data_IF_892057343448
#
_entry.id   IF_892057343448
#
_cell.length_a   1.000
_cell.length_b   1.000
_cell.length_c   1.000
_cell.angle_alpha   90.00
_cell.angle_beta   90.00
_cell.angle_gamma   90.00
#
_symmetry.space_group_name_H-M   'P 1'
#
loop_
_entity.id
_entity.type
_entity.pdbx_description
1 polymer ?
#
# COMPACT_ATOMS: atom_id res chain seq x y z
N UNK A 1 5.38 -13.28 -7.87
CA UNK A 1 5.22 -14.60 -7.15
C UNK A 1 4.27 -14.95 -6.78
N UNK A 2 3.77 -16.33 -7.05
CA UNK A 2 2.67 -17.03 -6.60
C UNK A 2 2.30 -17.12 -5.31
N UNK A 3 1.76 -16.69 -4.55
CA UNK A 3 1.62 -16.78 -2.44
C UNK A 3 1.92 -18.49 -2.67
N UNK A 4 2.89 -18.49 -1.35
CA UNK A 4 2.61 -19.96 -1.43
C UNK A 4 1.09 -20.64 -0.23
N UNK A 5 0.51 -19.98 0.32
CA UNK A 5 -0.62 -20.31 0.79
C UNK A 5 -1.32 -19.50 1.04
N UNK A 6 -2.95 -19.41 0.11
CA UNK A 6 -4.09 -18.33 0.75
C UNK A 6 -4.57 -18.72 2.10
N UNK A 7 -4.51 -17.91 2.88
CA UNK A 7 -4.68 -17.53 4.44
C UNK A 7 -6.56 -16.77 3.99
N UNK A 8 -7.79 -17.38 4.30
CA UNK A 8 -8.77 -16.40 4.40
C UNK A 8 -9.25 -16.25 5.79
N UNK A 9 -9.49 -15.24 6.25
CA UNK A 9 -10.61 -14.93 7.59
C UNK A 9 -11.57 -13.86 7.27
N UNK A 10 -12.48 -14.20 8.01
CA UNK A 10 -13.98 -13.04 8.82
C UNK A 10 -13.66 -12.29 9.60
N UNK A 11 -14.25 -11.49 9.55
CA UNK A 11 -14.54 -10.08 10.73
C UNK A 11 -15.59 -10.97 11.28
N UNK A 12 -15.96 -10.63 12.97
CA UNK A 12 -16.91 -11.10 14.53
C UNK A 12 -16.92 -9.48 14.68
N UNK A 13 -17.97 -8.66 14.24
CA UNK A 13 -18.24 -7.88 15.55
C UNK A 13 -16.99 -6.09 15.08
N UNK A 14 -16.52 -6.23 13.95
CA UNK A 14 -15.89 -5.13 13.35
C UNK A 14 -17.09 -4.60 12.72
N UNK A 15 -16.57 -3.29 12.87
CA UNK A 15 -17.23 -2.10 12.51
C UNK A 15 -16.68 -1.60 10.63
N UNK A 16 -17.42 -1.45 9.46
CA UNK A 16 -16.88 -1.18 8.43
C UNK A 16 -15.88 -0.55 8.25
N UNK A 17 -15.55 0.69 8.58
CA UNK A 17 -14.60 1.64 8.81
C UNK A 17 -13.15 0.62 9.38
N UNK A 18 -13.12 -0.15 10.64
CA UNK A 18 -12.23 -0.88 10.94
C UNK A 18 -11.87 -2.13 10.00
N UNK A 19 -12.96 -2.86 9.45
CA UNK A 19 -12.68 -3.96 8.31
C UNK A 19 -11.57 -3.18 7.13
N UNK A 20 -12.49 -1.75 6.43
CA UNK A 20 -11.34 -1.10 5.58
C UNK A 20 -9.77 -0.67 6.03
N UNK A 21 -9.84 -0.42 6.99
CA UNK A 21 -8.66 -0.17 7.91
C UNK A 21 -8.12 -1.41 8.16
N UNK A 22 -8.45 -2.20 8.25
CA UNK A 22 -7.43 -3.81 8.78
C UNK A 22 -7.31 -4.12 6.70
N UNK A 23 -7.98 -4.23 5.66
CA UNK A 23 -7.78 -4.76 4.54
C UNK A 23 -6.82 -3.71 4.15
N UNK A 24 -7.12 -2.25 4.21
CA UNK A 24 -5.50 -1.53 4.32
C UNK A 24 -4.37 -1.54 4.64
N UNK A 25 -4.23 -2.46 5.99
CA UNK A 25 -3.04 -2.73 6.73
C UNK A 25 -2.18 -4.32 5.44
N UNK A 26 -3.83 -4.86 5.22
CA UNK A 26 -2.89 -6.22 4.92
C UNK A 26 -2.44 -6.16 3.82
N UNK A 27 -2.84 -5.25 3.08
CA UNK A 27 -1.71 -4.77 1.57
C UNK A 27 -0.79 -4.94 1.92
N UNK A 28 -0.36 -3.70 2.93
CA UNK A 28 1.07 -3.62 3.01
C UNK A 28 1.70 -4.94 3.82
N UNK A 29 0.92 -5.94 4.69
CA UNK A 29 1.42 -6.67 5.26
C UNK A 29 1.83 -8.09 4.31
N UNK A 30 1.22 -8.21 3.53
CA UNK A 30 1.44 -8.85 2.33
C UNK A 30 2.66 -8.77 1.72
N UNK A 31 3.00 -7.51 1.84
CA UNK A 31 4.23 -7.63 0.99
C UNK A 31 6.09 -8.40 2.35
N UNK A 32 5.57 -8.35 3.49
CA UNK A 32 6.36 -8.19 3.93
C UNK A 32 5.67 -10.80 4.88
N UNK A 33 4.38 -10.79 4.53
CA UNK A 33 4.26 -12.46 4.40
C UNK A 33 4.54 -12.98 2.88
N UNK A 34 4.92 -14.09 3.68
CA UNK A 34 4.77 -15.22 2.40
C UNK A 34 3.86 -15.71 1.95
N UNK A 35 2.68 -15.55 2.24
CA UNK A 35 0.81 -15.75 2.17
C UNK A 35 0.00 -14.73 1.93
N UNK A 36 -0.80 -15.03 1.29
CA UNK A 36 -1.79 -13.79 0.70
C UNK A 36 -2.72 -14.48 1.80
N UNK A 37 -3.29 -12.82 2.24
CA UNK A 37 -4.02 -12.81 3.15
C UNK A 37 -5.39 -12.30 2.70
N UNK A 38 -6.50 -12.65 2.91
CA UNK A 38 -7.74 -12.27 1.99
C UNK A 38 -9.14 -12.48 3.12
N UNK A 39 -10.06 -11.10 3.17
CA UNK A 39 -11.02 -10.95 4.32
C UNK A 39 -12.28 -11.57 3.39
N UNK A 40 -12.81 -12.24 3.75
CA UNK A 40 -14.29 -13.64 3.46
C UNK A 40 -15.37 -12.80 4.23
N UNK A 41 -16.82 -13.00 3.50
CA UNK A 41 -17.82 -12.34 4.13
C UNK A 41 -18.00 -13.41 4.68
N UNK A 42 -18.30 -14.32 4.15
CA UNK A 42 -18.37 -15.70 4.99
C UNK A 42 -17.75 -16.24 5.81
N UNK A 43 -18.81 -16.85 7.00
CA UNK A 43 -17.76 -17.61 8.14
C UNK A 43 -17.05 -18.91 7.79
N UNK A 44 -17.89 -19.63 6.85
CA UNK A 44 -18.11 -20.97 6.71
C UNK A 44 -16.69 -21.27 5.90
N UNK A 45 -15.81 -19.91 5.07
CA UNK A 45 -15.14 -20.69 4.34
C UNK A 45 -14.11 -19.81 4.70
N UNK A 46 -13.57 -19.54 6.01
CA UNK A 46 -12.79 -19.10 6.46
C UNK A 46 -11.32 -19.43 7.03
N UNK A 47 -10.43 -19.25 7.57
CA UNK A 47 -9.60 -20.12 8.47
C UNK A 47 -9.14 -19.68 9.64
N UNK A 48 -9.08 -18.24 9.48
CA UNK A 48 -9.20 -17.56 10.76
C UNK A 48 -10.26 -17.19 10.77
N UNK A 49 -10.29 -16.82 12.51
CA UNK A 49 -11.71 -15.72 12.91
C UNK A 49 -10.93 -14.40 13.50
N UNK A 50 -11.44 -12.74 13.06
CA UNK A 50 -10.64 -11.91 13.63
C UNK A 50 -12.12 -11.09 14.10
N UNK A 51 -11.95 -10.85 15.68
CA UNK A 51 -13.19 -10.26 16.66
C UNK A 51 -12.41 -9.23 17.26
N UNK A 52 -13.52 -8.52 17.72
CA UNK A 52 -13.05 -7.48 19.30
C UNK A 52 -13.36 -7.92 20.55
N UNK A 53 -14.29 -9.15 20.51
CA UNK A 53 -14.86 -9.51 21.94
C UNK A 53 -14.45 -11.10 21.20
N UNK A 54 -13.91 -12.36 21.66
CA UNK A 54 -14.40 -13.60 22.42
C UNK A 54 -15.72 -13.94 22.45
N UNK A 55 -16.52 -13.22 23.19
CA UNK A 55 -17.61 -13.37 23.41
C UNK A 55 -18.73 -12.95 22.04
N UNK A 56 -17.95 -12.40 21.07
CA UNK A 56 -18.75 -12.45 19.80
C UNK A 56 -18.65 -13.75 18.73
N UNK A 57 -17.54 -14.13 19.15
CA UNK A 57 -17.94 -16.01 18.77
C UNK A 57 -18.62 -16.72 18.77
N UNK A 58 -19.02 -17.83 17.63
CA UNK A 58 -20.03 -18.69 17.47
C UNK A 58 -19.35 -20.11 18.29
N UNK A 59 -20.21 -20.31 19.41
CA UNK A 59 -20.22 -21.66 19.92
C UNK A 59 -19.20 -22.84 19.15
N UNK A 60 -18.25 -23.24 19.70
CA UNK A 60 -18.25 -24.22 18.71
C UNK A 60 -17.11 -24.49 17.65
N UNK A 61 -17.55 -23.03 17.03
CA UNK A 61 -15.87 -22.44 16.68
C UNK A 61 -14.30 -22.84 16.97
N UNK A 62 -13.31 -23.82 16.46
CA UNK A 62 -12.57 -24.35 16.62
C UNK A 62 -11.25 -23.38 15.88
N UNK A 63 -11.41 -22.25 15.22
CA UNK A 63 -10.53 -22.29 14.29
C UNK A 63 -9.74 -20.76 14.95
N UNK A 64 -8.46 -20.70 14.83
CA UNK A 64 -7.44 -19.48 15.27
C UNK A 64 -8.33 -18.33 15.29
N UNK A 65 -7.94 -17.72 16.43
CA UNK A 65 -8.78 -16.36 16.72
C UNK A 65 -7.86 -15.21 16.94
N UNK A 66 -7.75 -13.83 15.92
CA UNK A 66 -6.90 -12.90 16.43
C UNK A 66 -7.55 -11.92 17.18
N UNK A 67 -7.60 -11.30 18.64
CA UNK A 67 -8.26 -9.85 18.96
C UNK A 67 -7.94 -9.12 18.57
N UNK A 68 -8.78 -8.16 17.75
CA UNK A 68 -8.66 -6.89 17.56
C UNK A 68 -8.61 -5.64 18.97
N UNK A 69 -7.42 -5.53 19.57
CA UNK A 69 -7.59 -4.66 20.98
C UNK A 69 -6.87 -3.54 21.62
N UNK A 70 -7.70 -2.45 21.58
CA UNK A 70 -7.44 -1.07 21.66
C UNK A 70 -6.41 -0.98 23.55
N UNK A 71 -5.68 -0.36 23.43
CA UNK A 71 -4.77 0.30 23.90
C UNK A 71 -5.49 0.49 25.82
N UNK A 72 -6.82 0.79 25.80
CA UNK A 72 -7.75 1.30 26.92
C UNK A 72 -8.05 0.06 27.00
N UNK A 73 -8.30 -1.25 27.13
CA UNK A 73 -8.60 -2.27 26.99
C UNK A 73 -8.13 -3.02 28.74
N UNK A 74 -8.30 -3.72 29.33
CA UNK A 74 -7.89 -4.44 30.10
C UNK A 74 -7.10 -5.57 29.87
N UNK A 75 -5.98 -6.03 30.42
CA UNK A 75 -5.30 -7.20 30.21
C UNK A 75 -6.34 -8.30 29.96
N UNK A 76 -6.48 -9.19 28.88
CA UNK A 76 -7.35 -10.58 29.07
C UNK A 76 -6.60 -11.59 29.42
N UNK A 77 -6.90 -12.07 30.75
CA UNK A 77 -6.17 -13.53 31.68
C UNK A 77 -7.22 -14.36 30.78
N UNK A 78 -6.23 -14.73 29.79
CA UNK A 78 -6.32 -15.59 28.94
C UNK A 78 -6.88 -17.35 29.90
N UNK A 79 -7.62 -17.18 30.57
CA UNK A 79 -7.67 -18.24 31.24
C UNK A 79 -8.25 -19.83 30.20
N UNK A 80 -7.32 -20.78 30.15
CA UNK A 80 -7.25 -21.88 29.23
C UNK A 80 -8.25 -21.93 28.13
N UNK A 81 -7.88 -20.78 27.08
CA UNK A 81 -9.29 -21.30 26.00
C UNK A 81 -8.38 -22.72 25.26
N UNK A 82 -9.75 -23.17 24.86
CA UNK A 82 -8.90 -24.81 23.93
C UNK A 82 -8.46 -24.73 22.86
N UNK A 83 -8.43 -22.72 22.43
CA UNK A 83 -8.23 -22.52 20.66
C UNK A 83 -6.77 -21.55 20.82
N UNK A 84 -6.18 -21.89 19.43
CA UNK A 84 -5.03 -20.63 19.61
C UNK A 84 -5.77 -19.48 19.52
N UNK A 85 -5.36 -18.81 20.40
CA UNK A 85 -6.14 -17.30 20.43
C UNK A 85 -4.59 -16.52 20.53
N UNK A 86 -4.46 -15.06 19.49
CA UNK A 86 -3.61 -14.23 19.02
C UNK A 86 -4.15 -12.69 19.73
N UNK A 87 -3.48 -12.09 20.23
CA UNK A 87 -3.64 -10.33 20.42
C UNK A 87 -2.86 -9.79 19.16
N UNK A 88 -3.86 -8.74 18.92
CA UNK A 88 -3.34 -7.61 17.44
C UNK A 88 -3.73 -6.22 18.73
N UNK A 89 -2.66 -5.81 18.53
CA UNK A 89 -3.04 -4.22 19.40
C UNK A 89 -3.32 -3.35 18.41
N UNK A 90 -3.93 -2.67 18.91
CA UNK A 90 -4.06 -1.30 18.08
C UNK A 90 -4.38 -0.15 18.42
N UNK A 91 -3.73 0.83 17.66
CA UNK A 91 -3.69 2.19 18.09
C UNK A 91 -4.93 3.21 18.30
N UNK A 92 -5.05 3.92 19.21
CA UNK A 92 -6.50 4.60 19.79
C UNK A 92 -7.18 5.50 18.11
N UNK A 93 -7.01 5.15 17.17
CA UNK A 93 -8.11 5.15 15.78
C UNK A 93 -8.40 3.97 15.59
N UNK A 94 -7.94 3.03 16.07
CA UNK A 94 -8.48 1.41 15.69
C UNK A 94 -7.05 1.14 14.44
N UNK A 95 -6.16 1.61 14.17
CA UNK A 95 -5.39 0.86 13.34
C UNK A 95 -4.21 0.15 13.90
N UNK A 96 -3.97 -1.34 13.40
CA UNK A 96 -3.26 -2.35 13.97
C UNK A 96 -1.50 -1.57 13.69
N UNK A 97 -0.93 -1.98 15.03
CA UNK A 97 0.55 -1.82 14.54
C UNK A 97 1.35 -2.45 13.33
N UNK A 98 1.88 -2.18 12.36
CA UNK A 98 2.03 -3.25 11.57
C UNK A 98 2.99 -3.80 12.39
N UNK A 99 4.21 -3.50 12.79
CA UNK A 99 4.89 -4.41 13.26
C UNK A 99 4.15 -6.06 13.97
N UNK A 100 3.54 -5.68 14.74
CA UNK A 100 2.52 -6.69 15.76
C UNK A 100 1.74 -7.84 14.02
N UNK A 101 1.32 -6.68 13.38
CA UNK A 101 -0.02 -7.60 12.80
C UNK A 101 1.19 -8.28 11.87
N UNK A 102 2.25 -8.17 11.32
CA UNK A 102 3.38 -8.82 10.42
C UNK A 102 4.05 -10.37 11.67
N UNK A 103 3.84 -10.43 13.12
CA UNK A 103 4.18 -11.14 13.60
C UNK A 103 2.85 -12.31 14.07
N UNK A 104 2.05 -11.39 14.13
CA UNK A 104 0.46 -12.26 14.63
C UNK A 104 0.49 -13.13 13.62
N UNK A 105 0.68 -12.52 12.09
CA UNK A 105 0.25 -13.25 10.82
C UNK A 105 0.92 -14.41 10.75
N UNK A 106 2.30 -14.34 11.17
CA UNK A 106 3.54 -15.32 11.14
C UNK A 106 3.17 -16.41 12.02
N UNK A 107 2.11 -16.24 13.29
CA UNK A 107 2.37 -17.21 14.19
C UNK A 107 0.62 -17.88 14.37
N UNK A 108 0.01 -17.41 13.68
CA UNK A 108 -1.07 -17.40 12.34
C UNK A 108 -0.95 -18.38 11.66
N UNK A 109 -0.06 -18.44 10.64
CA UNK A 109 0.25 -19.12 9.72
C UNK A 109 1.40 -20.89 9.98
N UNK A 110 1.93 -20.16 11.04
CA UNK A 110 2.73 -21.49 11.56
C UNK A 110 1.28 -22.84 12.33
N UNK A 111 0.77 -22.17 13.09
CA UNK A 111 -0.33 -22.76 14.04
C UNK A 111 -1.36 -23.27 12.84
N UNK A 112 -1.79 -22.66 11.20
CA UNK A 112 -2.52 -23.22 10.90
C UNK A 112 -1.49 -24.91 9.56
N UNK A 113 -0.55 -24.37 9.90
CA UNK A 113 0.48 -25.62 9.21
C UNK A 113 0.83 -26.53 10.40
N UNK A 114 0.68 -26.49 11.21
CA UNK A 114 0.66 -27.52 12.62
C UNK A 114 -0.77 -28.67 12.63
N UNK A 115 -1.82 -27.88 12.85
CA UNK A 115 -2.86 -28.37 12.51
C UNK A 115 -2.99 -28.95 10.98
N UNK A 116 -2.85 -28.51 10.04
CA UNK A 116 -2.59 -29.38 8.66
C UNK A 116 -1.82 -30.59 9.08
N UNK A 117 -0.27 -30.39 9.32
CA UNK A 117 0.46 -31.67 9.65
C UNK A 117 -0.67 -32.50 10.52
N UNK A 118 -1.18 -32.16 11.69
CA UNK A 118 -1.61 -33.09 12.46
C UNK A 118 -2.64 -33.93 11.92
N UNK A 119 -3.96 -33.47 10.91
CA UNK A 119 -5.25 -33.60 10.46
C UNK A 119 -3.95 -34.63 8.91
N UNK A 120 -3.22 -34.54 8.56
CA UNK A 120 -2.45 -35.38 7.48
C UNK A 120 -2.39 -36.83 8.04
N UNK A 121 -2.48 -37.04 8.94
CA UNK A 121 -2.23 -38.88 9.73
C UNK A 121 -0.19 -38.87 9.90
N UNK A 122 0.09 -39.80 10.36
CA UNK A 122 0.86 -40.40 10.51
C UNK A 122 1.59 -40.73 9.22
N UNK A 123 1.87 -39.69 8.29
CA UNK A 123 2.91 -40.45 7.61
C UNK A 123 3.86 -40.31 7.93
N UNK A 124 5.04 -41.32 7.90
CA UNK A 124 6.08 -41.99 7.95
C UNK A 124 6.99 -40.79 7.43
N UNK A 125 7.38 -39.34 7.32
CA UNK A 125 8.65 -39.06 7.13
C UNK A 125 9.43 -38.48 8.28
N UNK A 126 10.66 -39.10 8.22
CA UNK A 126 12.04 -38.84 9.13
C UNK A 126 12.42 -37.75 8.68
N UNK A 127 12.34 -36.92 8.75
CA UNK A 127 13.79 -35.79 8.65
C UNK A 127 13.60 -34.98 10.32
N UNK A 128 14.32 -34.65 11.03
CA UNK A 128 14.29 -33.03 11.93
C UNK A 128 14.58 -31.91 12.00
N UNK A 129 13.69 -31.08 12.52
CA UNK A 129 13.40 -29.72 12.57
C UNK A 129 13.77 -29.54 13.77
N UNK A 130 14.92 -28.36 13.78
CA UNK A 130 15.40 -27.87 15.00
C UNK A 130 13.80 -26.44 15.37
N UNK A 131 13.44 -27.22 17.02
CA UNK A 131 12.21 -26.36 18.05
C UNK A 131 13.08 -24.86 17.90
N UNK A 132 12.89 -23.73 17.22
CA UNK A 132 13.13 -22.35 17.84
C UNK A 132 12.79 -21.90 19.15
N UNK A 133 13.62 -22.21 19.95
CA UNK A 133 13.21 -21.87 21.39
C UNK A 133 12.94 -19.53 21.52
N UNK A 134 12.18 -19.65 22.32
CA UNK A 134 11.43 -18.04 22.27
C UNK A 134 12.96 -17.05 22.59
N UNK A 135 13.64 -16.16 21.81
CA UNK A 135 14.36 -15.57 22.12
C UNK A 135 13.76 -14.32 23.11
N UNK A 136 14.47 -14.36 23.88
CA UNK A 136 14.61 -13.41 24.99
C UNK A 136 15.74 -12.39 24.61
N UNK A 137 15.10 -11.17 25.27
CA UNK A 137 15.75 -10.12 25.25
C UNK A 137 16.81 -9.81 24.32
N UNK A 138 16.26 -9.35 22.64
CA UNK A 138 17.15 -8.71 21.81
C UNK A 138 17.38 -6.91 22.55
N UNK A 139 18.71 -6.90 23.01
CA UNK A 139 19.17 -5.33 22.92
C UNK A 139 19.37 -4.75 22.02
N UNK A 140 18.49 -3.80 21.10
CA UNK A 140 18.68 -2.78 19.95
C UNK A 140 20.69 -2.26 19.60
N UNK A 141 21.43 -2.94 20.48
CA UNK A 141 22.66 -2.56 19.87
C UNK A 141 23.56 -3.34 19.80
N UNK A 142 23.91 -3.58 18.08
CA UNK A 142 25.18 -4.70 17.42
C UNK A 142 24.93 -5.43 16.49
N UNK A 143 25.01 -4.55 14.71
CA UNK A 143 24.95 -5.14 13.67
C UNK A 143 26.41 -4.48 13.37
N UNK A 144 27.20 -4.97 13.49
CA UNK A 144 29.22 -5.24 13.14
C UNK A 144 29.11 -6.55 11.89
N UNK A 145 29.21 -6.47 11.22
CA UNK A 145 29.51 -6.86 9.85
C UNK A 145 30.35 -8.39 10.11
N UNK A 146 29.34 -9.23 9.44
CA UNK A 146 29.13 -10.61 9.06
C UNK A 146 29.62 -11.08 7.67
N UNK A 147 30.84 -11.04 7.02
CA UNK A 147 30.94 -11.36 5.80
C UNK A 147 30.60 -13.02 5.49
N UNK A 148 29.76 -12.55 4.30
CA UNK A 148 29.28 -13.94 3.58
C UNK A 148 29.84 -14.29 2.52
N UNK A 149 30.75 -15.41 2.88
CA UNK A 149 31.15 -16.33 1.27
C UNK A 149 30.31 -17.47 1.24
N UNK A 150 29.70 -17.68 0.19
CA UNK A 150 28.32 -18.41 -0.20
C UNK A 150 28.98 -19.55 -1.19
N UNK A 151 29.42 -20.73 -0.73
CA UNK A 151 30.08 -21.88 -1.91
C UNK A 151 28.64 -22.23 -2.72
N UNK A 152 28.91 -22.15 -4.15
CA UNK A 152 27.76 -22.75 -5.24
C UNK A 152 27.98 -24.28 -5.22
N UNK A 153 26.43 -24.84 -5.15
CA UNK A 153 26.59 -25.96 -5.49
C UNK A 153 26.50 -26.83 -6.90
N UNK A 154 27.15 -27.45 -7.26
CA UNK A 154 27.16 -28.00 -8.57
C UNK A 154 25.91 -29.02 -9.50
N UNK A 155 25.09 -27.98 -10.71
CA UNK A 155 24.05 -28.74 -10.92
C UNK A 155 24.09 -30.31 -11.81
N UNK A 156 23.72 -31.41 -10.92
CA UNK A 156 23.86 -33.04 -11.65
C UNK A 156 22.52 -32.87 -13.01
N UNK A 157 23.42 -33.65 -13.71
CA UNK A 157 22.87 -33.86 -15.09
C UNK A 157 21.32 -34.85 -15.04
N UNK A 158 20.18 -34.39 -14.83
CA UNK A 158 19.23 -35.61 -15.54
C UNK A 158 18.72 -36.02 -16.89
N UNK A 159 18.75 -37.27 -16.82
CA UNK A 159 18.68 -37.86 -18.33
C UNK A 159 17.13 -37.92 -18.82
N UNK A 160 17.25 -37.73 -19.92
CA UNK A 160 16.05 -38.14 -20.89
C UNK A 160 15.47 -39.34 -21.14
N UNK A 161 13.81 -39.38 -20.81
CA UNK A 161 13.57 -41.02 -21.50
C UNK A 161 12.15 -40.02 -22.03
N UNK A 162 11.96 -40.60 -23.47
CA UNK A 162 10.83 -40.49 -24.04
C UNK A 162 10.15 -41.90 -23.92
N UNK A 163 8.90 -41.38 -23.67
CA UNK A 163 7.67 -41.87 -24.54
C UNK A 163 6.33 -41.37 -24.67
N UNK A 164 5.85 -42.14 -26.07
CA UNK A 164 4.79 -40.99 -26.80
C UNK A 164 3.52 -41.07 -26.72
N UNK A 165 2.67 -40.59 -25.92
CA UNK A 165 0.90 -41.16 -25.50
C UNK A 165 0.26 -39.55 -25.78
N UNK A 166 -0.57 -40.13 -27.10
CA UNK A 166 -2.08 -39.44 -27.11
C UNK A 166 -2.56 -38.57 -27.19
N UNK A 167 -2.90 -38.01 -28.75
CA UNK A 167 -3.41 -36.94 -28.73
C UNK A 167 -4.81 -36.55 -28.00
N UNK A 168 -4.90 -36.24 -26.73
CA UNK A 168 -6.34 -35.93 -26.11
C UNK A 168 -6.35 -34.04 -26.97
N UNK A 169 -7.33 -33.86 -27.75
CA UNK A 169 -7.58 -32.47 -28.29
C UNK A 169 -8.26 -31.75 -27.46
N UNK A 170 -7.61 -31.24 -25.83
CA UNK A 170 -8.57 -30.21 -24.94
C UNK A 170 -8.53 -28.73 -25.71
N UNK A 171 -10.01 -28.83 -26.05
CA UNK A 171 -9.86 -26.90 -26.15
C UNK A 171 -9.73 -27.02 -25.00
N UNK A 172 -8.59 -25.33 -25.04
CA UNK A 172 -8.60 -24.70 -23.94
C UNK A 172 -9.35 -23.68 -24.27
N UNK A 173 -10.37 -23.55 -23.33
CA UNK A 173 -11.27 -22.27 -23.48
C UNK A 173 -10.22 -20.94 -22.84
N UNK A 174 -10.16 -20.49 -24.17
CA UNK A 174 -9.55 -18.88 -23.87
C UNK A 174 -10.47 -18.13 -23.20
N UNK A 175 -9.83 -18.02 -22.11
CA UNK A 175 -10.08 -16.84 -21.00
C UNK A 175 -10.38 -15.81 -21.46
N UNK A 176 -11.59 -15.29 -21.42
CA UNK A 176 -11.33 -14.05 -22.37
C UNK A 176 -10.78 -12.65 -21.74
N UNK A 177 -9.49 -12.42 -22.41
CA UNK A 177 -8.90 -11.37 -21.96
C UNK A 177 -9.26 -10.17 -21.70
N UNK A 178 -9.09 -9.60 -20.47
CA UNK A 178 -9.62 -8.46 -19.73
C UNK A 178 -9.52 -7.11 -21.13
N UNK A 179 -10.92 -6.62 -21.05
CA UNK A 179 -10.37 -5.40 -21.82
C UNK A 179 -9.98 -4.59 -21.45
N UNK A 180 -9.03 -3.93 -22.05
CA UNK A 180 -8.04 -2.72 -21.65
C UNK A 180 -8.92 -1.64 -21.75
N UNK A 181 -9.36 -1.05 -20.27
CA UNK A 181 -10.01 0.42 -19.77
C UNK A 181 -9.13 0.98 -20.48
N UNK A 182 -10.21 1.94 -21.30
CA UNK A 182 -9.28 3.31 -21.57
C UNK A 182 -9.35 3.94 -20.79
N UNK A 183 -8.29 4.68 -20.75
CA UNK A 183 -8.04 5.88 -19.49
C UNK A 183 -9.04 7.18 -19.87
N UNK A 184 -9.20 7.40 -18.45
CA UNK A 184 -10.22 8.87 -19.09
C UNK A 184 -9.18 9.89 -19.52
N UNK A 185 -10.01 10.51 -20.07
CA UNK A 185 -9.15 11.69 -21.09
C UNK A 185 -9.18 12.65 -20.36
N UNK A 186 -8.06 13.11 -19.63
CA UNK A 186 -7.89 13.82 -19.03
C UNK A 186 -6.42 14.61 -19.11
N UNK A 187 -5.87 14.20 -20.43
CA UNK A 187 -4.64 15.34 -20.78
C UNK A 187 -4.86 16.49 -21.06
N UNK A 188 -5.75 17.10 -21.41
CA UNK A 188 -5.91 18.52 -21.39
C UNK A 188 -5.66 19.29 -20.50
N UNK A 189 -6.68 18.98 -19.18
CA UNK A 189 -6.43 19.31 -17.76
C UNK A 189 -5.24 19.09 -17.31
N UNK A 190 -4.53 18.30 -17.56
CA UNK A 190 -2.90 17.99 -17.24
C UNK A 190 -1.85 19.07 -17.56
N UNK A 191 -2.24 19.19 -19.00
CA UNK A 191 -1.42 19.54 -19.87
C UNK A 191 -1.42 21.94 -19.50
N UNK A 192 -3.13 21.96 -19.18
CA UNK A 192 -3.65 23.29 -18.61
C UNK A 192 -2.81 23.67 -17.30
N UNK A 193 -2.94 23.04 -16.16
CA UNK A 193 -2.95 23.24 -14.71
C UNK A 193 -1.28 23.57 -15.07
N UNK A 194 -0.21 22.69 -15.93
CA UNK A 194 1.26 22.93 -16.02
C UNK A 194 1.73 23.54 -16.23
N UNK A 195 0.87 24.62 -17.64
CA UNK A 195 1.17 26.10 -18.02
C UNK A 195 0.68 26.83 -17.45
N UNK A 196 -0.59 26.71 -17.18
CA UNK A 196 -1.24 28.19 -16.35
C UNK A 196 -1.08 28.52 -14.96
N UNK A 197 -0.16 27.72 -14.26
CA UNK A 197 0.71 28.38 -13.12
C UNK A 197 1.11 29.88 -13.08
N UNK A 198 0.40 30.82 -12.67
CA UNK A 198 0.79 32.58 -12.81
C UNK A 198 -0.01 33.25 -13.57
N UNK A 199 -1.21 33.00 -14.86
CA UNK A 199 -1.29 34.18 -15.56
C UNK A 199 -2.96 34.49 -14.80
N UNK A 200 -3.19 34.13 -14.32
CA UNK A 200 -4.28 34.27 -13.90
C UNK A 200 -4.88 33.50 -12.64
N UNK A 201 -5.10 34.50 -11.61
CA UNK A 201 -5.55 34.10 -10.07
C UNK A 201 -7.24 32.74 -10.15
N UNK A 202 -7.92 33.36 -11.60
CA UNK A 202 -9.13 32.57 -11.10
C UNK A 202 -9.52 31.83 -12.69
N UNK A 203 -9.75 30.77 -12.35
CA UNK A 203 -9.88 30.19 -13.63
C UNK A 203 -11.41 29.13 -13.65
N UNK A 204 -12.18 28.93 -14.98
CA UNK A 204 -13.04 28.01 -15.24
C UNK A 204 -12.70 27.29 -16.40
N UNK A 205 -13.16 25.91 -16.29
CA UNK A 205 -13.15 24.63 -16.90
C UNK A 205 -14.55 23.93 -17.06
N UNK A 206 -15.24 24.40 -18.18
CA UNK A 206 -16.28 23.21 -18.44
C UNK A 206 -15.96 22.05 -19.29
N UNK A 207 -15.79 21.02 -18.74
CA UNK A 207 -15.88 19.70 -19.48
C UNK A 207 -16.84 19.47 -20.27
N UNK A 208 -16.58 18.68 -21.36
CA UNK A 208 -17.56 17.99 -22.75
C UNK A 208 -18.93 17.36 -21.54
N UNK A 209 -18.74 16.19 -20.38
CA UNK A 209 -19.57 16.14 -19.76
C UNK A 209 -20.60 17.12 -18.79
N UNK A 210 -20.26 18.51 -19.22
CA UNK A 210 -20.97 19.79 -18.56
C UNK A 210 -20.12 19.24 -17.01
N UNK A 211 -19.73 19.12 -16.54
CA UNK A 211 -19.42 19.25 -15.23
C UNK A 211 -18.00 20.80 -15.16
N UNK A 212 -18.04 21.41 -14.38
CA UNK A 212 -17.05 22.70 -13.86
C UNK A 212 -16.17 22.33 -13.03
N UNK A 213 -15.03 22.66 -13.31
CA UNK A 213 -13.84 23.02 -12.49
C UNK A 213 -13.50 24.51 -12.09
N UNK A 214 -13.59 24.95 -11.11
CA UNK A 214 -13.32 26.40 -10.69
C UNK A 214 -12.01 26.59 -10.39
N UNK A 215 -11.10 27.14 -10.52
CA UNK A 215 -9.65 26.76 -9.85
C UNK A 215 -9.14 28.40 -9.20
N UNK A 216 -9.21 28.42 -7.59
CA UNK A 216 -8.39 29.22 -6.86
C UNK A 216 -7.10 29.25 -6.87
N UNK A 217 -6.22 29.57 -8.38
CA UNK A 217 -4.85 29.74 -7.35
C UNK A 217 -4.47 30.67 -6.65
N UNK A 218 -4.58 31.86 -6.16
CA UNK A 218 -4.79 32.35 -4.55
C UNK A 218 -4.42 31.76 -3.24
N UNK A 219 -5.56 31.08 -3.22
CA UNK A 219 -5.77 29.84 -2.57
C UNK A 219 -5.18 28.42 -2.41
N UNK A 220 -5.04 28.51 -3.73
CA UNK A 220 -4.90 26.76 -3.66
C UNK A 220 -5.51 26.10 -3.86
N UNK A 221 -6.79 26.18 -3.79
CA UNK A 221 -8.08 25.69 -3.98
C UNK A 221 -8.67 25.08 -5.45
N UNK A 222 -9.78 24.32 -5.17
CA UNK A 222 -10.73 23.69 -6.26
C UNK A 222 -11.69 23.58 -6.24
N UNK A 223 -13.20 23.74 -6.95
CA UNK A 223 -13.94 23.52 -6.52
C UNK A 223 -15.02 22.72 -7.47
N UNK A 224 -15.43 21.64 -7.72
CA UNK A 224 -15.92 20.87 -8.43
C UNK A 224 -17.29 20.58 -8.12
N UNK A 225 -18.23 20.33 -9.20
CA UNK A 225 -19.69 19.76 -8.59
C UNK A 225 -19.49 18.40 -8.37
N UNK A 226 -18.50 18.01 -8.57
CA UNK A 226 -18.62 16.10 -8.70
C UNK A 226 -17.23 15.52 -8.00
N UNK A 227 -17.03 14.14 -7.15
CA UNK A 227 -15.76 14.11 -7.01
C UNK A 227 -14.68 13.53 -7.68
N UNK A 228 -13.45 13.76 -7.36
CA UNK A 228 -12.60 13.29 -8.53
C UNK A 228 -12.64 11.94 -8.86
N UNK A 229 -12.78 10.77 -7.77
CA UNK A 229 -12.93 9.20 -8.18
C UNK A 229 -14.00 8.84 -8.91
N UNK A 230 -15.18 10.31 -9.55
CA UNK A 230 -16.02 9.59 -10.23
C UNK A 230 -15.86 10.01 -11.69
N UNK A 231 -14.57 10.53 -11.76
CA UNK A 231 -13.99 10.92 -13.13
C UNK A 231 -13.25 9.64 -13.66
N UNK A 232 -12.82 8.70 -12.89
CA UNK A 232 -12.60 7.33 -13.49
C UNK A 232 -14.06 6.34 -13.41
N UNK A 233 -15.25 6.70 -13.62
CA UNK A 233 -16.05 6.19 -13.80
C UNK A 233 -17.27 6.21 -15.17
N UNK A 234 -17.15 5.45 -15.49
CA UNK A 234 -18.13 4.49 -17.31
C UNK A 234 -17.16 5.93 -18.42
N UNK A 235 -17.19 5.91 -19.34
CA UNK A 235 -16.79 6.90 -20.61
C UNK A 235 -17.32 8.31 -20.58
N UNK A 236 -17.62 8.86 -19.25
CA UNK A 236 -17.61 10.24 -19.36
C UNK A 236 -16.36 11.05 -20.03
N UNK A 237 -16.76 11.44 -21.08
CA UNK A 237 -15.90 12.71 -21.97
C UNK A 237 -15.31 14.07 -21.29
N UNK A 238 -14.56 13.56 -20.55
CA UNK A 238 -13.31 14.58 -19.22
C UNK A 238 -12.86 15.32 -20.38
N UNK A 239 -12.75 15.44 -21.30
CA UNK A 239 -11.99 16.14 -22.09
C UNK A 239 -12.48 18.07 -21.73
N UNK A 240 -11.63 18.44 -21.69
CA UNK A 240 -11.70 20.26 -21.82
C UNK A 240 -12.40 20.75 -22.83
N UNK A 241 -14.29 21.55 -22.55
CA UNK A 241 -14.85 21.66 -23.74
C UNK A 241 -14.45 23.83 -23.48
N UNK A 242 -14.08 24.03 -22.70
CA UNK A 242 -13.46 25.78 -22.39
C UNK A 242 -12.79 26.13 -21.34
N UNK A 243 -11.95 26.51 -21.35
CA UNK A 243 -10.81 26.94 -20.60
C UNK A 243 -10.99 28.96 -20.55
N UNK A 244 -11.14 29.41 -19.18
CA UNK A 244 -11.03 30.67 -19.17
C UNK A 244 -10.61 31.02 -17.80
N UNK A 245 -10.54 32.86 -17.91
CA UNK A 245 -9.66 33.43 -17.16
C UNK A 245 -11.01 33.77 -16.51
N UNK A 246 -11.17 33.79 -14.93
CA UNK A 246 -12.37 34.72 -14.41
C UNK A 246 -11.80 36.22 -13.42
N UNK A 247 -12.56 36.80 -13.32
CA UNK A 247 -12.66 38.32 -12.45
C UNK A 247 -13.01 37.63 -11.02
N UNK A 248 -12.65 37.95 -9.67
CA UNK A 248 -12.88 37.65 -8.69
C UNK A 248 -14.69 37.74 -8.54
N UNK A 249 -14.90 38.53 -8.97
CA UNK A 249 -16.34 38.46 -9.21
C UNK A 249 -17.60 37.76 -10.12
N UNK A 250 -16.55 37.23 -10.63
CA UNK A 250 -17.41 36.41 -11.97
C UNK A 250 -16.93 35.21 -10.83
N UNK A 251 -16.02 34.70 -10.53
CA UNK A 251 -16.06 33.37 -10.19
C UNK A 251 -16.37 33.48 -8.54
N UNK A 252 -17.04 34.22 -7.66
CA UNK A 252 -17.85 34.26 -6.56
C UNK A 252 -19.37 34.26 -7.21
N UNK A 253 -19.51 34.59 -8.63
CA UNK A 253 -20.82 34.29 -9.09
C UNK A 253 -21.11 32.61 -9.36
N UNK A 254 -20.02 32.22 -9.94
CA UNK A 254 -19.67 30.52 -10.58
C UNK A 254 -20.07 29.71 -9.88
N UNK A 255 -19.55 30.01 -8.56
CA UNK A 255 -19.24 29.01 -6.69
C UNK A 255 -21.01 29.35 -6.68
N UNK A 256 -21.72 30.55 -6.45
CA UNK A 256 -22.57 30.34 -6.30
C UNK A 256 -23.97 29.81 -6.80
N UNK A 257 -23.58 29.44 -7.99
CA UNK A 257 -24.66 28.74 -9.14
C UNK A 257 -24.69 27.34 -9.18
N UNK A 258 -23.44 26.48 -8.16
CA UNK A 258 -23.05 25.12 -8.42
C UNK A 258 -22.87 25.06 -6.67
N UNK A 259 -23.36 23.40 -6.45
CA UNK A 259 -23.30 23.11 -5.35
C UNK A 259 -21.85 22.28 -5.31
N UNK A 260 -20.56 22.76 -5.19
CA UNK A 260 -19.27 22.46 -5.37
C UNK A 260 -18.41 22.14 -3.75
N UNK A 261 -18.25 21.01 -3.92
CA UNK A 261 -17.13 20.53 -2.96
C UNK A 261 -15.41 21.57 -3.11
N UNK A 262 -14.55 22.06 -2.11
CA UNK A 262 -13.73 22.35 -1.76
C UNK A 262 -12.73 21.92 -1.91
N UNK A 263 -11.76 21.88 -2.36
CA UNK A 263 -10.43 20.75 -2.54
C UNK A 263 -9.19 21.33 -2.95
N UNK A 264 -8.02 21.19 -2.14
CA UNK A 264 -6.87 21.74 -2.20
C UNK A 264 -6.26 21.35 -3.78
N UNK A 265 -5.80 22.46 -4.68
CA UNK A 265 -5.12 22.11 -6.08
C UNK A 265 -4.26 21.05 -5.99
N UNK A 266 -3.29 20.48 -5.21
CA UNK A 266 -2.54 19.63 -5.00
C UNK A 266 -3.30 18.30 -5.36
N UNK A 267 -4.83 18.19 -4.54
CA UNK A 267 -5.02 16.50 -4.80
C UNK A 267 -5.61 16.66 -5.88
N UNK A 268 -6.00 17.91 -6.93
CA UNK A 268 -6.51 17.88 -8.13
C UNK A 268 -4.73 17.45 -9.31
N UNK A 269 -3.76 17.56 -8.81
CA UNK A 269 -2.37 17.26 -9.69
C UNK A 269 -2.11 16.45 -9.11
N UNK A 270 -2.12 15.53 -8.02
CA UNK A 270 -2.14 14.02 -7.73
C UNK A 270 -2.43 13.31 -8.49
N UNK A 271 -4.03 13.63 -8.73
CA UNK A 271 -5.28 13.02 -9.24
C UNK A 271 -4.68 13.03 -10.60
N UNK A 272 -4.73 13.96 -11.21
CA UNK A 272 -4.16 14.36 -13.22
C UNK A 272 -2.80 13.71 -13.24
N UNK A 273 -1.93 13.44 -12.37
CA UNK A 273 -0.65 12.57 -12.53
C UNK A 273 -0.82 11.14 -12.26
N UNK A 274 -1.67 10.26 -11.87
CA UNK A 274 -2.30 9.20 -11.50
C UNK A 274 -2.92 9.07 -13.19
N UNK A 275 -3.50 9.73 -13.62
CA UNK A 275 -4.61 9.63 -14.68
C UNK A 275 -4.66 9.78 -16.07
N UNK A 276 -3.74 10.94 -16.36
CA UNK A 276 -3.93 11.77 -17.25
C UNK A 276 -3.06 11.08 -18.42
N UNK A 277 -1.96 10.22 -18.11
CA UNK A 277 -1.39 9.69 -19.10
C UNK A 277 -0.45 10.69 -20.01
N UNK A 278 0.23 11.94 -19.37
CA UNK A 278 0.43 13.14 -20.18
C UNK A 278 1.88 12.97 -19.29
N UNK A 279 2.92 12.05 -20.14
CA UNK A 279 4.43 11.75 -19.69
C UNK A 279 4.93 13.73 -19.61
N UNK A 280 5.38 13.43 -18.64
CA UNK A 280 6.52 14.66 -18.38
C UNK A 280 5.78 16.30 -17.84
N UNK A 281 5.25 15.52 -17.11
CA UNK A 281 4.84 16.88 -15.97
C UNK A 281 6.14 17.04 -15.16
N UNK A 282 7.00 16.17 -14.78
CA UNK A 282 8.26 15.97 -14.11
C UNK A 282 8.87 15.29 -15.43
N UNK A 283 10.30 14.92 -15.57
CA UNK A 283 11.28 14.31 -16.62
C UNK A 283 11.56 12.81 -15.06
N UNK A 284 10.70 12.45 -15.05
CA UNK A 284 10.60 10.73 -14.92
C UNK A 284 11.92 10.26 -15.53
N UNK A 285 13.15 9.88 -15.12
CA UNK A 285 13.86 8.42 -15.75
C UNK A 285 13.60 7.45 -15.66
N UNK A 286 13.77 6.77 -16.06
CA UNK A 286 13.57 5.01 -16.00
C UNK A 286 14.63 4.42 -15.11
N UNK A 287 15.72 5.18 -15.63
CA UNK A 287 17.24 4.88 -15.29
C UNK A 287 17.70 5.40 -13.71
N UNK A 288 16.55 6.45 -13.02
CA UNK A 288 17.17 7.04 -11.92
C UNK A 288 16.40 6.06 -10.67
N UNK A 289 17.44 5.74 -9.62
CA UNK A 289 16.43 5.41 -8.52
C UNK A 289 15.42 6.09 -7.78
N UNK A 290 14.57 5.56 -7.18
CA UNK A 290 13.69 6.11 -6.37
C UNK A 290 13.31 5.49 -5.12
N UNK A 291 12.94 5.90 -4.40
CA UNK A 291 12.24 5.95 -3.40
C UNK A 291 11.79 7.05 -2.09
N UNK A 292 10.83 6.60 -1.46
CA UNK A 292 9.64 7.49 -0.62
C UNK A 292 10.16 8.17 0.28
N UNK A 293 10.31 9.56 0.75
CA UNK A 293 10.45 9.66 2.11
C UNK A 293 9.38 9.97 3.17
N UNK A 294 7.66 9.47 2.69
CA UNK A 294 6.67 9.29 3.45
C UNK A 294 5.88 8.65 2.67
N UNK A 295 5.03 8.11 3.51
CA UNK A 295 3.68 7.74 2.65
C UNK A 295 2.74 8.93 2.15
N UNK A 296 1.98 8.36 1.18
CA UNK A 296 0.96 9.11 0.63
C UNK A 296 -0.54 9.48 1.60
N UNK A 297 -1.15 9.94 1.74
CA UNK A 297 -2.28 10.69 2.70
C UNK A 297 -3.27 9.76 1.57
N UNK A 298 -3.68 8.89 2.74
CA UNK A 298 -5.20 8.08 2.41
C UNK A 298 -6.31 9.01 1.60
N UNK A 299 -6.39 9.68 2.09
CA UNK A 299 -7.56 10.91 1.70
C UNK A 299 -7.16 11.23 0.13
N UNK A 300 -6.25 11.28 -0.33
CA UNK A 300 -5.20 11.45 -1.98
C UNK A 300 -6.48 10.52 -2.60
N UNK A 301 -7.16 11.41 -3.91
CA UNK A 301 -7.84 10.92 -4.65
C UNK A 301 -7.59 9.88 -5.57
N UNK A 302 -8.45 8.98 -5.74
CA UNK A 302 -8.21 8.13 -6.54
C UNK A 302 -6.71 6.93 -6.54
N UNK A 303 -6.51 6.83 -4.96
CA UNK A 303 -5.49 6.19 -4.55
C UNK A 303 -6.07 4.60 -4.75
N UNK A 304 -5.58 3.51 -5.10
CA UNK A 304 -5.90 2.32 -5.50
C UNK A 304 -4.90 1.10 -4.52
N UNK A 305 -4.93 -0.03 -4.05
CA UNK A 305 -4.75 -1.19 -3.70
C UNK A 305 -3.04 -1.14 -4.29
N UNK A 306 -2.73 -1.12 -5.32
CA UNK A 306 -1.44 -1.08 -6.25
C UNK A 306 -1.01 0.18 -5.63
N UNK A 307 -1.18 1.04 -5.36
CA UNK A 307 -0.38 2.03 -5.19
C UNK A 307 0.29 2.11 -3.56
N UNK A 308 -0.90 1.68 -3.31
CA UNK A 308 -0.27 1.12 -1.61
C UNK A 308 1.00 0.17 -1.14
N UNK A 309 0.83 -0.45 -2.28
CA UNK A 309 1.70 -1.99 -2.32
C UNK A 309 2.91 -1.00 -3.44
N UNK A 310 3.07 0.04 -4.24
CA UNK A 310 3.98 0.59 -4.73
C UNK A 310 4.64 1.84 -3.29
N UNK A 311 4.04 2.15 -2.78
CA UNK A 311 4.07 3.08 -2.22
C UNK A 311 4.98 2.34 -0.46
N UNK A 312 4.51 1.16 -0.47
CA UNK A 312 5.32 0.01 0.62
C UNK A 312 6.68 -0.58 0.00
N UNK A 313 6.93 -0.70 -1.23
CA UNK A 313 8.09 -1.04 -1.59
C UNK A 313 8.79 0.27 -1.57
N UNK A 314 8.18 1.14 -2.22
CA UNK A 314 9.26 2.28 -2.46
C UNK A 314 9.77 2.75 -1.30
N UNK A 315 9.33 2.74 0.03
CA UNK A 315 9.60 3.45 1.02
C UNK A 315 10.40 2.64 1.87
N UNK A 316 10.44 1.25 1.72
CA UNK A 316 11.99 -0.07 2.19
C UNK A 316 12.72 0.13 1.34
N UNK A 317 12.87 -0.04 -0.23
CA UNK A 317 13.82 -0.13 -1.10
C UNK A 317 13.93 1.46 -1.75
N UNK A 318 15.02 1.67 -2.39
CA UNK A 318 15.60 2.26 -3.45
C UNK A 318 15.73 1.74 -4.67
N UNK A 319 15.41 2.05 -5.95
CA UNK A 319 15.42 0.57 -6.89
C UNK A 319 15.31 1.51 -8.16
N UNK A 320 15.34 1.67 -9.20
CA UNK A 320 14.72 1.52 -10.49
C UNK A 320 13.68 1.04 -11.15
N UNK A 321 12.78 2.17 -11.93
CA UNK A 321 11.49 1.73 -12.41
C UNK A 321 11.28 0.56 -12.96
N UNK A 322 12.45 -0.23 -13.97
CA UNK A 322 12.80 -1.32 -14.26
C UNK A 322 12.89 -2.32 -13.31
N UNK A 323 13.47 -1.90 -12.17
CA UNK A 323 13.25 -3.22 -10.96
C UNK A 323 12.09 -3.04 -10.03
N UNK A 324 11.83 -1.81 -9.56
CA UNK A 324 10.09 -1.80 -9.13
C UNK A 324 9.30 -2.69 -10.00
N UNK A 325 8.58 -2.21 -11.54
CA UNK A 325 7.87 -2.93 -12.07
C UNK A 325 8.70 -4.78 -12.12
N UNK A 326 9.50 -5.20 -12.34
CA UNK A 326 9.92 -6.65 -12.18
C UNK A 326 9.42 -6.98 -10.93
N UNK A 327 9.83 -7.04 -9.81
CA UNK A 327 9.89 -7.05 -8.51
C UNK A 327 8.46 -7.18 -7.79
N UNK A 328 7.38 -5.69 -8.03
CA UNK A 328 6.42 -5.54 -7.40
C UNK A 328 5.12 -6.24 -8.69
N UNK A 329 5.22 -6.85 -10.12
CA UNK A 329 4.66 -6.91 -11.48
C UNK A 329 3.74 -5.70 -11.44
N UNK A 330 3.87 -4.80 -10.97
CA UNK A 330 2.99 -3.67 -11.58
C UNK A 330 3.81 -3.01 -12.76
N UNK A 331 2.79 -2.50 -14.00
CA UNK A 331 2.85 -1.99 -15.19
C UNK A 331 4.15 -0.84 -14.77
N UNK A 332 5.07 -0.53 -15.65
CA UNK A 332 6.29 0.84 -15.82
C UNK A 332 5.19 1.92 -16.06
N UNK A 333 4.42 1.57 -16.71
CA UNK A 333 3.51 3.26 -16.56
C UNK A 333 2.79 3.62 -15.56
N UNK A 334 1.80 2.63 -14.72
CA UNK A 334 1.37 2.74 -13.50
C UNK A 334 2.80 3.43 -12.50
N UNK A 335 3.86 2.68 -12.68
CA UNK A 335 4.68 2.90 -11.78
C UNK A 335 4.84 4.69 -12.24
N UNK A 336 5.59 4.99 -13.34
CA UNK A 336 5.83 6.34 -13.72
C UNK A 336 4.86 7.59 -13.06
N UNK A 337 3.21 7.10 -13.34
CA UNK A 337 2.08 7.82 -13.12
C UNK A 337 2.45 8.29 -11.49
N UNK A 338 2.75 7.13 -10.82
CA UNK A 338 2.52 7.13 -9.21
C UNK A 338 3.98 8.13 -8.62
N UNK A 339 4.91 7.66 -9.37
CA UNK A 339 6.41 8.20 -9.04
C UNK A 339 6.10 9.59 -9.39
N UNK A 340 5.39 10.35 -10.32
CA UNK A 340 5.23 11.69 -10.56
C UNK A 340 4.16 12.32 -9.99
N UNK A 341 3.09 11.39 -9.18
CA UNK A 341 2.55 12.11 -8.18
C UNK A 341 3.13 11.98 -6.90
N UNK A 342 3.52 11.35 -6.34
CA UNK A 342 4.28 11.31 -5.31
C UNK A 342 5.45 12.25 -5.37
N UNK A 343 6.23 13.32 -6.30
CA UNK A 343 6.76 14.31 -7.03
C UNK A 343 5.88 15.22 -6.46
N UNK A 344 4.75 15.95 -6.99
CA UNK A 344 3.54 16.80 -6.35
C UNK A 344 3.56 16.45 -4.68
N UNK A 345 3.55 15.50 -4.28
CA UNK A 345 3.37 15.48 -2.92
C UNK A 345 4.68 16.25 -1.85
N UNK A 346 6.10 16.20 -3.15
CA UNK A 346 7.20 15.91 -2.52
C UNK A 346 7.39 15.18 -1.35
N UNK A 347 6.91 13.65 -1.42
CA UNK A 347 7.39 12.37 -1.12
C UNK A 347 8.34 11.93 -2.36
N UNK A 348 8.87 12.23 -3.21
CA UNK A 348 10.23 11.49 -3.57
C UNK A 348 11.44 11.93 -3.48
N UNK A 349 12.33 10.70 -2.84
CA UNK A 349 13.84 11.72 -2.41
C UNK A 349 14.82 11.04 -3.44
N UNK A 350 15.39 12.36 -4.20
CA UNK A 350 15.92 12.43 -5.04
C UNK A 350 17.83 12.57 -4.37
N UNK A 351 18.63 11.33 -5.10
CA UNK A 351 19.81 11.48 -4.31
C UNK A 351 20.78 12.47 -4.73
N UNK A 352 20.27 13.72 -5.56
CA UNK A 352 21.09 15.00 -5.93
C UNK A 352 21.58 15.69 -4.87
N UNK A 353 20.69 15.53 -3.78
CA UNK A 353 21.62 16.17 -2.59
C UNK A 353 21.77 15.27 -1.70
N UNK A 354 21.98 14.05 -1.64
CA UNK A 354 22.23 12.99 -0.39
C UNK A 354 24.07 13.27 -1.01
N UNK A 355 24.51 13.75 -1.94
CA UNK A 355 25.69 14.00 -2.42
C UNK A 355 26.54 15.05 -1.92
N UNK A 356 25.63 16.14 -1.46
CA UNK A 356 25.84 17.12 -0.94
C UNK A 356 26.16 17.69 0.35
N UNK A 357 25.57 16.48 1.49
CA UNK A 357 26.02 16.72 2.89
C UNK A 357 26.64 15.91 3.22
N UNK A 358 27.61 15.04 2.83
CA UNK A 358 28.05 14.08 2.63
C UNK A 358 29.83 15.00 2.90
N UNK A 359 30.41 15.53 2.34
CA UNK A 359 31.15 16.48 2.31
C UNK A 359 31.75 18.19 3.23
N UNK A 360 30.52 18.36 4.08
CA UNK A 360 30.53 18.68 4.39
C UNK A 360 30.88 18.16 6.62
N UNK A 361 31.87 17.90 6.54
CA UNK A 361 32.35 16.97 7.26
C UNK A 361 31.45 17.26 8.84
N UNK A 362 31.26 15.57 9.03
CA UNK A 362 30.70 15.81 10.85
C UNK A 362 31.87 15.86 11.55
N UNK A 363 32.59 16.62 11.75
CA UNK A 363 33.14 16.84 13.16
C UNK A 363 32.13 16.67 14.16
N UNK A 364 31.60 15.58 14.77
CA UNK A 364 30.58 15.56 15.66
C UNK A 364 31.02 15.98 16.96
N UNK A 365 31.03 17.57 17.95
CA UNK A 365 31.60 17.62 19.13
C UNK A 365 31.09 16.68 20.08
N UNK A 366 32.29 15.61 20.27
CA UNK A 366 32.28 14.65 21.34
C UNK A 366 31.65 15.55 22.75
N UNK A 367 30.41 16.07 22.70
CA UNK A 367 29.95 16.79 24.36
C UNK A 367 28.88 17.21 24.55
N UNK A 368 28.33 17.17 23.15
CA UNK A 368 26.79 17.84 23.17
C UNK A 368 26.11 17.28 24.38
N UNK A 369 25.58 15.92 23.80
CA UNK A 369 24.88 15.13 25.35
C UNK A 369 25.42 15.34 26.80
N UNK A 370 26.26 15.66 26.98
CA UNK A 370 26.57 15.58 28.26
C UNK A 370 26.66 17.10 29.29
N UNK A 371 26.37 18.10 28.41
CA UNK A 371 25.93 19.21 28.80
C UNK A 371 24.23 19.17 29.42
N UNK A 372 23.84 19.07 28.34
CA UNK A 372 22.13 18.72 28.72
C UNK A 372 21.58 18.02 29.71
N UNK A 373 22.44 16.42 30.19
CA UNK A 373 22.14 15.73 31.53
C UNK A 373 22.58 16.44 32.98
N UNK A 374 23.58 17.50 32.87
CA UNK A 374 23.70 18.61 34.03
C UNK A 374 22.88 19.53 34.26
N UNK A 375 21.96 19.99 33.27
CA UNK A 375 21.13 20.83 33.23
C UNK A 375 19.61 20.33 34.13
N UNK A 376 19.66 19.29 34.26
CA UNK A 376 18.31 18.62 34.62
C UNK A 376 18.37 18.14 35.99
N UNK A 377 19.20 18.12 37.01
CA UNK A 377 19.51 18.00 38.06
C UNK A 377 19.38 19.09 39.27
N UNK A 378 19.33 20.07 38.81
CA UNK A 378 19.19 21.20 39.81
C UNK A 378 17.90 21.80 40.05
#
# INVERSE_FOLDING_TARGET
MNPLNDITFTTAGLSENDREKLQSVLVLAEIRLSSSWSLHDSPDAADVVICRAVDELQPGDMRPVIVYREPSQPEWCVDKHERPLFELRVDSSGMPHFSELVTVFKQVELQLLNVSVANSGPQVLVTDIPLLTPVADLDENGFEDMDLEGVLPTSTEVVKSADPAEDRHIQALSKPEPKAVTPPCLEQLALYLQRSAGDAPYHKILLQSGDVILLDFRSGRFHCNRSLEAFLQEPADNRASYISTLSQQEFKSELSKQDCSEQPIASLQWFLALYSGVEGLHAVSEDEAYCLSAWPDSQLPGLRQEHFKLAAFMRDKKETIKEIAHKTGIPVATILAFVEACHYQGLVKQDKEQKKVDVQGSERPKGFWRQILRSIKR
#
